data_IF_665350089190
#
_entry.id   IF_665350089190
#
_cell.length_a   1.000
_cell.length_b   1.000
_cell.length_c   1.000
_cell.angle_alpha   90.00
_cell.angle_beta   90.00
_cell.angle_gamma   90.00
#
_symmetry.space_group_name_H-M   'P 1'
#
loop_
_entity.id
_entity.type
_entity.pdbx_description
1 polymer ?
#
# COMPACT_ATOMS: atom_id res chain seq x y z
N UNK A 1 9.60 -14.24 16.55
CA UNK A 1 9.64 -13.10 15.92
C UNK A 1 9.72 -11.37 16.11
N UNK A 2 8.44 -11.03 16.61
CA UNK A 2 8.04 -10.03 17.41
C UNK A 2 9.34 -9.28 18.29
N UNK A 3 9.60 -8.32 17.81
CA UNK A 3 10.52 -7.25 18.92
C UNK A 3 9.87 -6.19 19.29
N UNK A 4 9.70 -6.22 20.97
CA UNK A 4 8.65 -4.92 21.33
C UNK A 4 9.89 -3.74 21.17
N UNK A 5 10.84 -3.72 21.43
CA UNK A 5 11.79 -2.46 21.15
C UNK A 5 11.73 -1.85 20.27
N UNK A 6 11.01 -2.78 18.84
CA UNK A 6 11.23 -2.03 17.81
C UNK A 6 9.94 -1.60 17.11
N UNK A 7 9.03 -2.59 17.85
CA UNK A 7 7.52 -2.62 17.20
C UNK A 7 7.07 -3.22 16.18
N UNK A 8 7.86 -4.19 15.44
CA UNK A 8 7.48 -5.24 14.55
C UNK A 8 7.75 -6.65 14.38
N UNK A 9 8.03 -7.21 13.34
CA UNK A 9 7.96 -8.83 13.37
C UNK A 9 9.60 -8.79 12.58
N UNK A 10 10.24 -9.27 13.15
CA UNK A 10 12.11 -9.45 12.16
C UNK A 10 12.24 -11.04 11.85
N UNK A 11 12.68 -11.29 10.94
CA UNK A 11 13.40 -12.13 10.62
C UNK A 11 14.83 -13.15 11.41
N UNK A 12 14.64 -14.07 11.71
CA UNK A 12 15.75 -14.97 12.33
C UNK A 12 16.54 -15.24 11.24
N UNK A 13 17.82 -15.06 11.76
CA UNK A 13 18.87 -15.30 11.17
C UNK A 13 19.64 -16.92 12.28
N UNK A 14 19.12 -17.89 11.05
CA UNK A 14 19.77 -18.75 11.89
C UNK A 14 21.61 -19.71 12.06
N UNK A 15 21.98 -18.90 11.03
CA UNK A 15 23.59 -18.90 11.65
C UNK A 15 24.29 -17.97 12.52
N UNK A 16 23.68 -16.83 12.70
CA UNK A 16 24.19 -15.98 13.59
C UNK A 16 23.39 -15.66 14.89
N UNK A 17 22.03 -16.48 15.02
CA UNK A 17 21.16 -16.41 16.30
C UNK A 17 21.01 -15.08 16.92
N UNK A 18 20.38 -14.15 15.46
CA UNK A 18 19.66 -13.15 15.94
C UNK A 18 18.65 -12.94 14.92
N UNK A 19 17.74 -11.31 15.53
CA UNK A 19 17.04 -10.55 14.49
C UNK A 19 17.54 -9.84 13.32
N UNK A 20 17.43 -10.03 11.91
CA UNK A 20 17.16 -9.16 10.81
C UNK A 20 16.47 -7.75 11.26
N UNK A 21 17.53 -6.44 11.79
CA UNK A 21 16.63 -5.37 12.45
C UNK A 21 16.50 -4.58 11.06
N UNK A 22 16.97 -5.06 9.52
CA UNK A 22 16.86 -4.05 8.40
C UNK A 22 14.92 -3.72 7.91
N UNK A 23 14.57 -3.35 7.72
CA UNK A 23 13.25 -2.49 7.36
C UNK A 23 12.99 -3.40 6.22
N UNK A 24 11.84 -3.72 5.95
CA UNK A 24 11.14 -4.32 4.95
C UNK A 24 9.76 -4.38 5.13
N UNK A 25 8.61 -4.42 4.39
CA UNK A 25 7.73 -5.00 4.72
C UNK A 25 6.82 -5.62 5.00
N UNK A 26 7.48 -7.09 4.64
CA UNK A 26 7.26 -7.89 5.36
C UNK A 26 7.27 -8.02 7.15
N UNK A 27 8.20 -7.33 7.69
CA UNK A 27 7.96 -7.54 9.37
C UNK A 27 7.04 -6.71 9.65
N UNK A 28 5.61 -6.15 8.90
CA UNK A 28 4.53 -5.93 9.42
C UNK A 28 3.49 -7.13 9.16
N UNK A 29 3.74 -7.45 7.86
CA UNK A 29 2.43 -9.17 7.22
C UNK A 29 1.92 -9.51 8.26
N UNK A 30 2.34 -9.87 9.85
CA UNK A 30 1.95 -10.43 10.97
C UNK A 30 0.57 -10.07 11.58
N UNK A 31 0.97 -8.12 10.92
CA UNK A 31 -0.40 -7.33 11.70
C UNK A 31 -2.07 -7.51 10.75
N UNK A 32 -1.63 -7.88 9.18
CA UNK A 32 -2.58 -7.75 8.52
C UNK A 32 -3.17 -9.34 8.31
N UNK A 33 -2.47 -10.49 8.90
CA UNK A 33 -2.60 -11.64 9.10
C UNK A 33 -3.85 -12.28 10.31
N UNK A 34 -3.23 -11.49 11.29
CA UNK A 34 -3.78 -10.82 12.60
C UNK A 34 -2.78 -12.21 13.64
N UNK A 35 -1.70 -13.13 13.10
CA UNK A 35 -0.33 -13.61 13.68
C UNK A 35 -0.35 -13.68 14.96
N UNK A 36 -0.98 -12.81 15.77
CA UNK A 36 -0.31 -12.30 16.58
C UNK A 36 -1.34 -12.11 18.24
N UNK A 37 -0.90 -12.13 19.10
CA UNK A 37 -1.70 -12.14 20.53
C UNK A 37 -2.04 -10.70 21.18
N UNK A 38 -1.20 -9.51 20.53
CA UNK A 38 -1.20 -8.02 20.77
C UNK A 38 -2.30 -7.33 20.93
N UNK A 39 -2.91 -6.89 21.91
CA UNK A 39 -4.09 -6.05 21.67
C UNK A 39 -3.67 -5.28 20.29
N UNK A 40 -5.16 -5.01 19.88
CA UNK A 40 -5.12 -4.20 18.48
C UNK A 40 -4.69 -2.99 18.28
N UNK A 41 -4.81 -2.03 19.68
CA UNK A 41 -4.62 -0.69 19.92
C UNK A 41 -2.92 -0.70 20.48
N UNK A 42 -2.46 -1.35 21.15
CA UNK A 42 -1.44 -1.58 21.45
C UNK A 42 -0.53 -2.05 20.05
N UNK A 43 -0.93 -2.85 19.30
CA UNK A 43 0.17 -3.22 18.18
C UNK A 43 -0.10 -1.92 17.12
N UNK A 44 -0.98 -1.63 16.81
CA UNK A 44 -1.13 -0.45 16.30
C UNK A 44 -0.47 0.64 16.39
N UNK A 45 -0.26 1.07 17.41
CA UNK A 45 0.76 2.26 18.11
C UNK A 45 2.49 1.75 17.95
N UNK A 46 2.32 0.31 18.48
CA UNK A 46 4.01 -0.11 17.61
C UNK A 46 4.26 0.05 16.65
N UNK A 47 3.62 -0.28 15.54
CA UNK A 47 3.71 0.07 14.20
C UNK A 47 3.61 1.00 13.56
N UNK A 48 3.10 1.87 14.19
CA UNK A 48 2.82 3.27 13.77
C UNK A 48 3.99 4.41 14.17
N UNK A 49 5.00 3.53 15.08
CA UNK A 49 5.93 3.94 15.76
C UNK A 49 7.32 3.55 15.33
N UNK A 50 7.39 2.30 14.44
CA UNK A 50 7.82 1.49 13.72
C UNK A 50 8.20 2.17 12.15
N UNK A 51 6.90 2.66 11.60
CA UNK A 51 7.08 2.88 10.19
C UNK A 51 7.43 4.96 10.02
N UNK A 52 7.58 5.10 11.01
CA UNK A 52 7.73 6.32 11.69
C UNK A 52 9.53 6.73 11.82
N UNK A 53 9.59 5.84 12.61
CA UNK A 53 11.43 5.50 12.74
C UNK A 53 11.96 5.32 11.65
N UNK A 54 11.27 4.23 10.68
CA UNK A 54 11.73 4.09 9.75
C UNK A 54 11.40 5.05 7.73
N UNK A 55 11.01 6.38 8.58
CA UNK A 55 10.81 7.45 7.68
C UNK A 55 9.67 6.91 6.48
N UNK A 56 9.44 6.12 6.50
CA UNK A 56 7.66 6.25 6.04
C UNK A 56 6.67 6.97 6.30
N UNK A 57 6.40 7.14 7.68
CA UNK A 57 5.64 8.22 7.89
C UNK A 57 6.35 9.43 8.91
N UNK A 58 5.29 10.49 8.66
CA UNK A 58 6.02 11.83 9.40
C UNK A 58 5.49 11.43 11.02
N UNK A 59 6.03 12.73 11.84
CA UNK A 59 5.77 12.57 13.36
C UNK A 59 4.30 13.60 13.48
N UNK A 60 3.50 14.00 12.34
CA UNK A 60 2.10 13.83 12.72
C UNK A 60 1.44 13.51 11.82
N UNK A 61 2.07 11.85 11.17
CA UNK A 61 1.13 10.76 10.81
C UNK A 61 1.12 10.95 9.20
N UNK A 62 1.59 11.89 8.59
CA UNK A 62 1.40 12.43 7.47
C UNK A 62 2.28 11.33 6.67
N UNK A 63 1.95 10.52 5.19
CA UNK A 63 2.33 9.57 4.49
C UNK A 63 3.89 10.13 4.11
N UNK A 64 5.17 9.84 3.49
CA UNK A 64 6.19 10.65 3.41
C UNK A 64 6.15 10.23 1.68
N UNK A 65 5.50 9.08 0.99
CA UNK A 65 5.23 8.55 -0.10
C UNK A 65 4.28 8.17 -0.76
N UNK A 66 4.40 7.87 -2.61
CA UNK A 66 3.30 7.52 -2.86
C UNK A 66 2.55 5.61 -3.06
N UNK A 67 2.57 5.24 -2.01
CA UNK A 67 2.99 4.40 -1.21
C UNK A 67 4.13 3.69 -0.30
N UNK A 68 3.94 2.58 -0.37
CA UNK A 68 5.24 1.28 0.82
C UNK A 68 5.57 1.17 0.26
N UNK A 69 7.19 1.76 -0.09
CA UNK A 69 8.73 0.61 -0.85
C UNK A 69 8.82 -0.99 -0.15
N UNK A 70 9.33 -1.69 -0.71
CA UNK A 70 9.64 -2.83 -0.45
C UNK A 70 10.78 -2.97 1.51
N UNK A 71 11.81 -2.28 0.65
CA UNK A 71 12.60 -1.86 1.79
C UNK A 71 13.04 -0.40 2.26
N UNK A 72 14.13 -0.03 2.59
CA UNK A 72 14.73 1.50 2.52
C UNK A 72 16.12 1.15 1.84
N UNK A 73 16.40 -0.10 1.57
CA UNK A 73 17.34 -0.27 1.16
C UNK A 73 17.74 -0.11 -0.63
N UNK A 74 18.68 0.27 -1.07
CA UNK A 74 18.63 0.81 -2.07
C UNK A 74 20.18 0.12 -3.08
N UNK A 75 19.56 -1.20 -3.03
CA UNK A 75 20.48 -2.40 -3.75
C UNK A 75 20.50 -2.30 -5.30
N UNK A 76 19.42 -1.35 -6.17
CA UNK A 76 19.16 -1.92 -7.65
C UNK A 76 18.40 -3.22 -7.56
N UNK A 77 17.87 -3.63 -6.87
CA UNK A 77 17.09 -4.58 -6.90
C UNK A 77 15.76 -4.47 -7.08
N UNK A 78 15.14 -5.49 -7.59
CA UNK A 78 13.36 -4.86 -7.69
C UNK A 78 12.47 -5.31 -6.11
N UNK A 79 12.97 -5.65 -5.59
CA UNK A 79 12.20 -5.71 -4.15
C UNK A 79 12.77 -5.28 -3.23
N UNK A 80 13.48 -3.73 -3.39
CA UNK A 80 14.36 -3.07 -2.73
C UNK A 80 13.72 -0.95 -3.17
N UNK A 81 14.09 -0.29 -2.32
CA UNK A 81 14.20 0.97 -2.66
C UNK A 81 14.51 1.51 -3.59
N UNK A 82 13.61 1.95 -4.74
CA UNK A 82 12.23 2.97 -4.62
C UNK A 82 10.95 1.96 -4.66
N UNK A 83 10.90 1.01 -5.44
CA UNK A 83 9.70 -0.11 -5.57
C UNK A 83 8.96 -0.33 -4.29
N UNK A 84 7.87 0.29 -4.75
CA UNK A 84 6.48 -0.59 -3.98
C UNK A 84 5.72 -1.15 -5.09
N UNK A 85 5.18 -2.48 -4.41
CA UNK A 85 4.49 -3.72 -5.14
C UNK A 85 3.03 -3.47 -4.20
N UNK A 86 1.94 -3.78 -5.44
CA UNK A 86 0.68 -3.51 -4.80
C UNK A 86 0.08 -4.82 -3.93
N UNK A 87 1.16 -5.41 -3.79
CA UNK A 87 0.69 -6.76 -2.44
C UNK A 87 0.56 -6.42 -1.12
N UNK A 88 1.88 -5.78 -1.09
CA UNK A 88 2.49 -5.16 0.09
C UNK A 88 1.84 -3.94 0.40
N UNK A 89 1.53 -3.44 -0.32
CA UNK A 89 0.32 -1.86 -0.01
C UNK A 89 -1.16 -2.71 0.73
N UNK A 90 -1.81 -3.54 -0.13
CA UNK A 90 -2.91 -4.19 0.40
C UNK A 90 -2.55 -4.31 2.09
N UNK A 91 -1.43 -5.76 2.11
CA UNK A 91 -1.10 -5.80 3.32
C UNK A 91 -1.00 -5.06 4.55
N UNK A 92 -0.08 -3.84 4.71
CA UNK A 92 -0.09 -2.62 5.18
C UNK A 92 -1.48 -2.08 5.04
N UNK A 93 -1.63 -1.45 4.53
CA UNK A 93 -3.29 -0.93 4.54
C UNK A 93 -4.34 -1.32 5.24
N UNK A 94 -4.69 -2.89 4.46
CA UNK A 94 -5.55 -3.35 5.33
C UNK A 94 -5.31 -3.73 6.82
N UNK A 95 -4.07 -4.21 7.26
CA UNK A 95 -3.36 -4.85 8.61
C UNK A 95 -3.73 -3.41 9.30
N UNK A 96 -3.46 -2.46 9.01
CA UNK A 96 -3.46 -0.76 9.71
C UNK A 96 -5.03 -0.78 9.63
N UNK A 97 -5.90 -0.42 8.90
CA UNK A 97 -7.58 -0.17 8.89
C UNK A 97 -8.11 -1.53 10.23
N UNK A 98 -7.42 -2.52 10.03
CA UNK A 98 -8.27 -3.75 11.11
C UNK A 98 -8.31 -3.26 12.14
N UNK A 99 -6.95 -3.05 12.88
CA UNK A 99 -6.73 -2.25 14.31
C UNK A 99 -8.03 -1.86 14.83
N UNK A 100 -8.58 -0.88 14.11
CA UNK A 100 -9.73 -0.22 14.45
C UNK A 100 -9.11 0.74 15.45
N UNK A 101 -7.61 1.06 15.31
CA UNK A 101 -7.20 2.03 15.93
C UNK A 101 -7.03 3.55 15.03
N UNK A 102 -7.32 4.62 15.64
CA UNK A 102 -8.15 5.71 14.95
C UNK A 102 -6.84 6.26 13.90
N UNK A 103 -5.66 6.87 14.29
CA UNK A 103 -4.41 7.11 14.06
C UNK A 103 -4.16 6.03 12.99
N UNK A 104 -4.36 5.05 13.19
CA UNK A 104 -3.75 3.56 11.95
C UNK A 104 -4.88 3.69 11.46
N UNK A 105 -5.65 3.90 11.20
CA UNK A 105 -6.77 4.04 10.48
C UNK A 105 -6.73 5.26 9.33
N UNK A 106 -6.34 6.21 10.18
CA UNK A 106 -5.63 7.41 9.25
C UNK A 106 -4.57 7.20 8.19
N UNK A 107 -3.55 7.04 8.91
CA UNK A 107 -2.15 6.48 7.55
C UNK A 107 -2.84 5.32 6.57
N UNK A 108 -3.69 4.19 7.09
CA UNK A 108 -4.05 3.23 5.80
C UNK A 108 -5.11 4.24 5.06
N UNK A 109 -6.00 5.11 5.09
CA UNK A 109 -6.51 6.16 4.72
C UNK A 109 -5.88 6.80 3.31
N UNK A 110 -4.53 6.82 4.53
CA UNK A 110 -3.60 8.60 3.27
C UNK A 110 -2.70 7.37 2.29
N UNK A 111 -2.07 6.22 2.73
CA UNK A 111 -1.62 5.59 2.18
C UNK A 111 -2.15 4.54 0.96
N UNK A 112 -3.90 4.39 1.01
CA UNK A 112 -4.86 4.06 0.40
C UNK A 112 -4.83 5.04 -1.30
N UNK A 113 -5.06 6.20 -0.40
CA UNK A 113 -5.08 7.60 -1.44
C UNK A 113 -3.99 7.96 -2.29
N UNK A 114 -2.75 7.57 -1.63
CA UNK A 114 -1.67 8.18 -2.23
C UNK A 114 -1.31 7.15 -3.45
N UNK A 115 -1.65 5.75 -2.79
CA UNK A 115 -1.24 4.42 -3.83
C UNK A 115 -2.59 4.53 -5.27
N UNK A 116 -3.60 4.73 -4.64
CA UNK A 116 -4.76 4.99 -6.02
C UNK A 116 -4.54 5.99 -6.87
N UNK A 117 -4.01 7.48 -5.98
CA UNK A 117 -3.42 8.42 -7.38
C UNK A 117 -2.46 7.84 -8.05
N UNK A 118 -1.10 7.46 -7.53
CA UNK A 118 -0.31 6.43 -8.24
C UNK A 118 -1.01 5.99 -9.23
N UNK A 119 -1.68 4.80 -9.58
CA UNK A 119 -2.44 3.81 -10.08
C UNK A 119 -3.07 4.88 -11.31
N UNK A 120 -3.67 5.39 -10.82
CA UNK A 120 -4.47 6.45 -11.81
C UNK A 120 -4.04 7.21 -12.35
N UNK A 121 -2.55 8.31 -11.69
CA UNK A 121 -2.14 8.99 -12.85
C UNK A 121 -1.22 8.43 -13.63
N UNK A 122 -0.61 6.83 -13.47
CA UNK A 122 -0.29 6.27 -14.34
C UNK A 122 -1.05 6.05 -15.77
N UNK A 123 -2.29 5.39 -15.31
CA UNK A 123 -3.07 5.06 -16.28
C UNK A 123 -3.86 6.07 -16.97
N UNK A 124 -4.23 7.15 -16.61
CA UNK A 124 -4.85 7.89 -17.42
C UNK A 124 -3.64 8.81 -18.20
N UNK A 125 -2.53 8.56 -17.99
CA UNK A 125 -1.64 9.09 -18.85
C UNK A 125 -1.18 8.68 -19.80
N UNK A 126 -0.84 7.02 -19.86
CA UNK A 126 -0.50 5.86 -20.49
C UNK A 126 -1.30 5.31 -21.27
N UNK A 127 -2.61 4.74 -20.36
CA UNK A 127 -3.46 3.66 -20.60
C UNK A 127 -2.79 2.47 -20.05
N UNK A 128 -2.08 2.38 -19.17
CA UNK A 128 -1.45 1.31 -17.98
C UNK A 128 -1.11 1.18 -16.95
N UNK A 129 -1.01 0.18 -16.34
CA UNK A 129 -0.80 -0.11 -14.46
C UNK A 129 0.20 -0.58 -14.78
N UNK A 130 1.02 -0.55 -13.89
CA UNK A 130 2.77 -1.08 -13.66
C UNK A 130 2.10 -2.54 -13.00
N UNK A 131 3.67 -3.19 -13.03
CA UNK A 131 3.74 -3.78 -12.27
C UNK A 131 4.53 -4.06 -10.54
N UNK A 132 4.86 -2.66 -10.60
CA UNK A 132 5.37 -2.22 -9.53
C UNK A 132 5.46 -0.91 -9.75
N UNK A 133 5.40 -0.33 -9.01
CA UNK A 133 5.51 1.48 -8.74
C UNK A 133 7.10 2.39 -8.27
N UNK A 134 7.55 3.11 -8.81
CA UNK A 134 8.16 4.05 -8.03
C UNK A 134 7.41 4.99 -6.99
N UNK A 135 7.55 4.56 -5.72
CA UNK A 135 6.97 5.54 -4.39
C UNK A 135 7.49 6.91 -4.55
N UNK A 136 8.54 7.50 -4.73
CA UNK A 136 9.26 8.75 -4.56
C UNK A 136 8.54 9.12 -5.84
N UNK A 137 7.79 8.82 -6.72
CA UNK A 137 7.02 9.80 -7.76
C UNK A 137 5.85 9.55 -8.36
N UNK A 138 5.30 10.07 -7.89
CA UNK A 138 3.11 9.89 -8.55
C UNK A 138 3.09 9.23 -9.80
N UNK A 139 2.59 7.87 -9.92
CA UNK A 139 2.34 7.75 -11.35
C UNK A 139 3.62 7.05 -12.14
N UNK A 140 4.94 6.96 -11.54
CA UNK A 140 6.15 6.56 -11.69
C UNK A 140 6.46 4.55 -11.88
N UNK A 141 6.98 4.50 -12.87
CA UNK A 141 7.10 2.66 -12.97
C UNK A 141 8.08 2.43 -12.39
N UNK A 142 8.12 1.63 -11.20
CA UNK A 142 9.25 0.82 -10.55
C UNK A 142 10.07 0.29 -11.46
N UNK A 143 11.35 -0.18 -11.07
CA UNK A 143 12.97 -0.08 -12.25
C UNK A 143 13.80 -1.98 -11.05
N UNK A 144 14.55 -1.75 -12.14
CA UNK A 144 15.72 -2.38 -11.36
C UNK A 144 15.85 -3.72 -11.48
N UNK A 145 16.76 -4.69 -10.91
CA UNK A 145 17.17 -6.17 -11.02
C UNK A 145 16.91 -6.43 -12.79
N UNK A 146 16.90 -7.91 -12.61
CA UNK A 146 17.17 -8.89 -14.11
C UNK A 146 16.00 -8.36 -15.37
N UNK A 147 14.74 -7.93 -14.93
CA UNK A 147 14.00 -7.60 -16.68
C UNK A 147 13.55 -6.46 -16.50
N UNK A 148 13.01 -5.36 -17.71
CA UNK A 148 11.94 -4.66 -17.48
C UNK A 148 10.45 -4.73 -17.00
N UNK A 149 10.43 -4.03 -16.71
CA UNK A 149 9.03 -3.70 -16.25
C UNK A 149 7.83 -3.93 -16.93
N UNK A 150 6.66 -5.12 -16.18
CA UNK A 150 5.90 -5.05 -16.99
C UNK A 150 4.41 -4.47 -17.08
N UNK A 151 3.47 -4.84 -17.36
CA UNK A 151 2.50 -3.52 -17.53
C UNK A 151 0.98 -4.73 -17.73
N UNK A 152 -0.29 -3.98 -17.56
CA UNK A 152 -1.56 -4.59 -17.38
C UNK A 152 -1.64 -5.59 -15.72
N UNK A 153 -0.61 -5.51 -15.18
CA UNK A 153 -0.43 -6.69 -14.20
C UNK A 153 -1.75 -6.98 -13.15
N UNK A 154 -2.11 -8.41 -13.10
CA UNK A 154 -3.15 -8.53 -12.05
C UNK A 154 -3.52 -8.42 -10.57
N UNK A 155 -2.02 -8.55 -10.15
CA UNK A 155 -2.20 -7.90 -8.39
C UNK A 155 -2.56 -6.46 -8.41
N UNK A 156 -2.32 -5.76 -9.53
CA UNK A 156 -2.38 -4.33 -9.56
C UNK A 156 -3.71 -3.99 -9.64
N UNK A 157 -4.32 -4.22 -10.75
CA UNK A 157 -5.69 -4.06 -10.61
C UNK A 157 -6.44 -4.51 -9.73
N UNK A 158 -6.08 -5.79 -9.17
CA UNK A 158 -6.84 -6.39 -8.13
C UNK A 158 -6.84 -5.58 -6.71
N UNK A 159 -5.40 -5.16 -6.57
CA UNK A 159 -5.44 -4.21 -5.31
C UNK A 159 -5.84 -2.63 -5.71
N UNK A 160 -5.74 -2.23 -6.74
CA UNK A 160 -6.32 -0.79 -7.05
C UNK A 160 -7.79 -1.57 -6.99
N UNK A 161 -8.35 -2.08 -7.35
CA UNK A 161 -9.76 -2.32 -7.20
C UNK A 161 -10.35 -2.21 -6.02
N UNK A 162 -9.89 -3.43 -5.10
CA UNK A 162 -10.18 -3.09 -3.31
C UNK A 162 -10.01 -1.87 -2.55
N UNK A 163 -8.98 -1.34 -2.92
CA UNK A 163 -8.38 -0.30 -2.55
C UNK A 163 -9.56 0.50 -2.64
N UNK A 164 -10.19 1.16 -4.27
CA UNK A 164 -11.52 1.35 -4.35
C UNK A 164 -12.91 1.38 -4.18
N UNK A 165 -13.08 -0.39 -3.65
CA UNK A 165 -14.20 -1.05 -3.11
C UNK A 165 -13.99 0.04 -1.64
N UNK A 166 -13.44 -0.07 -0.69
CA UNK A 166 -13.08 0.37 0.63
C UNK A 166 -13.10 1.78 0.75
N UNK A 167 -12.75 2.76 -0.06
CA UNK A 167 -12.62 4.28 -0.19
C UNK A 167 -13.01 4.97 -1.62
N UNK A 168 -14.82 4.86 -1.42
CA UNK A 168 -15.11 5.74 -2.47
C UNK A 168 -15.30 6.59 -2.75
N UNK A 169 -14.54 7.69 -2.27
CA UNK A 169 -14.19 9.09 -2.51
C UNK A 169 -13.13 9.60 -2.44
N UNK A 170 -12.08 8.45 -2.76
CA UNK A 170 -11.01 8.86 -3.57
C UNK A 170 -10.63 9.46 -4.65
N UNK A 171 -11.73 9.26 -5.88
CA UNK A 171 -12.00 9.70 -7.34
C UNK A 171 -12.88 10.63 -7.19
N UNK A 172 -13.49 11.09 -5.96
CA UNK A 172 -14.42 12.07 -6.16
C UNK A 172 -13.99 13.49 -6.49
N UNK A 173 -12.89 13.70 -6.75
CA UNK A 173 -12.12 14.79 -6.88
C UNK A 173 -10.88 15.43 -8.25
N UNK A 174 -11.93 15.93 -9.17
CA UNK A 174 -10.90 16.29 -10.20
C UNK A 174 -12.47 17.17 -10.87
N UNK A 175 -13.55 17.22 -10.33
CA UNK A 175 -14.38 17.93 -11.01
C UNK A 175 -16.03 18.11 -10.60
N UNK A 176 -16.47 17.52 -9.71
CA UNK A 176 -17.46 17.80 -8.34
C UNK A 176 -17.92 17.72 -7.13
N UNK A 177 -18.74 18.25 -6.35
CA UNK A 177 -18.64 18.18 -4.87
C UNK A 177 -19.44 16.91 -4.09
N UNK A 178 -19.66 16.63 -2.90
CA UNK A 178 -19.88 15.36 -2.43
C UNK A 178 -21.51 14.82 -3.04
N UNK A 179 -21.30 13.57 -3.49
CA UNK A 179 -22.97 12.99 -3.98
C UNK A 179 -23.27 12.48 -2.35
N UNK A 180 -24.59 13.03 -2.69
CA UNK A 180 -25.41 11.99 -1.00
C UNK A 180 -25.65 10.81 -1.26
N UNK A 181 -25.50 10.19 0.30
CA UNK A 181 -25.55 8.70 -0.06
C UNK A 181 -26.84 8.28 -0.18
N UNK A 182 -27.13 7.98 -1.39
CA UNK A 182 -28.14 6.61 -1.48
C UNK A 182 -28.10 5.97 -2.66
N UNK A 183 -28.27 4.80 -3.42
CA UNK A 183 -28.51 4.10 -4.63
C UNK A 183 -28.10 4.33 -5.94
N UNK A 184 -27.58 5.29 -5.91
CA UNK A 184 -26.98 6.11 -7.35
C UNK A 184 -25.54 4.91 -7.84
N UNK A 185 -24.97 5.19 -6.37
CA UNK A 185 -23.38 4.76 -6.59
C UNK A 185 -23.17 2.45 -7.11
N UNK A 186 -24.71 2.34 -7.09
CA UNK A 186 -24.63 1.03 -7.92
C UNK A 186 -24.70 0.73 -9.24
N UNK A 187 -25.50 1.94 -9.86
CA UNK A 187 -24.89 2.02 -11.47
C UNK A 187 -24.07 2.82 -11.69
N UNK A 188 -23.40 3.35 -10.97
CA UNK A 188 -22.09 3.87 -11.27
C UNK A 188 -20.54 2.87 -11.41
N UNK A 189 -20.75 2.19 -10.21
CA UNK A 189 -20.03 0.78 -9.69
C UNK A 189 -19.99 -0.36 -11.49
N UNK A 190 -21.24 -0.15 -11.93
CA UNK A 190 -21.33 -1.20 -12.87
C UNK A 190 -20.87 -0.45 -14.27
N UNK A 191 -20.71 0.85 -14.56
CA UNK A 191 -20.54 1.46 -15.70
C UNK A 191 -18.91 1.17 -15.65
N UNK A 192 -18.34 1.80 -14.69
CA UNK A 192 -16.37 1.48 -14.50
C UNK A 192 -16.13 -0.02 -14.58
N UNK A 193 -16.92 -0.91 -13.90
CA UNK A 193 -16.38 -1.72 -13.81
C UNK A 193 -16.72 -2.27 -15.56
N UNK A 194 -17.82 -1.98 -15.90
CA UNK A 194 -18.20 -3.14 -17.41
C UNK A 194 -17.01 -1.61 -18.60
N UNK A 195 -16.46 -0.73 -17.58
CA UNK A 195 -15.18 0.20 -18.97
C UNK A 195 -14.04 -0.37 -18.91
N UNK A 196 -13.81 -0.81 -17.23
CA UNK A 196 -11.94 -1.86 -16.98
C UNK A 196 -12.55 -3.06 -17.63
N UNK A 197 -13.48 -3.64 -17.65
CA UNK A 197 -13.46 -5.22 -18.25
C UNK A 197 -13.57 -5.07 -19.79
N UNK A 198 -14.22 -4.18 -20.32
CA UNK A 198 -14.35 -4.21 -21.47
C UNK A 198 -12.89 -3.86 -22.86
N UNK A 199 -11.85 -3.19 -21.49
CA UNK A 199 -10.67 -3.02 -22.14
C UNK A 199 -9.66 -3.61 -21.50
N UNK A 200 -10.13 -5.13 -20.55
CA UNK A 200 -9.11 -5.99 -20.43
C UNK A 200 -9.68 -7.43 -21.29
N UNK A 201 -9.79 -6.98 -21.92
CA UNK A 201 -10.75 -8.35 -23.07
C UNK A 201 -10.26 -7.71 -24.63
N UNK A 202 -9.01 -7.16 -24.66
CA UNK A 202 -8.04 -7.45 -25.76
C UNK A 202 -7.05 -7.76 -25.67
#
# INVERSE_FOLDING_TARGET
MWRADKGCWCDWDLINNKHRESFYMSNIVPLWTGSHKIPNDSVAYSVLKYLRDQNVINSNFSVNYNGMPASMYKSSEQWDFPNGWPPLQAFLIQGLYNTQHKLARQVAADLAKAWINSNHKSFSNGGIMYEKYNVTVVGGSGGGGEYAPQTGFGWTNGVALELLNQWDDFVADSSSGPPPKNSSTRRRRESYAKELNKKISL
#
